data_IF_992727679686
#
_entry.id   IF_992727679686
#
_cell.length_a   1.000
_cell.length_b   1.000
_cell.length_c   1.000
_cell.angle_alpha   90.00
_cell.angle_beta   90.00
_cell.angle_gamma   90.00
#
_symmetry.space_group_name_H-M   'P 1'
#
loop_
_entity.id
_entity.type
_entity.pdbx_description
1 polymer ?
#
# COMPACT_ATOMS: atom_id res chain seq x y z
N UNK A 1 -18.85 28.50 -50.94
CA UNK A 1 -18.12 28.70 -49.73
C UNK A 1 -18.56 28.36 -48.76
N UNK A 2 -18.05 27.83 -48.09
CA UNK A 2 -18.17 26.98 -46.92
C UNK A 2 -18.09 27.77 -45.17
N UNK A 3 -18.98 27.90 -43.96
CA UNK A 3 -18.94 28.15 -43.22
C UNK A 3 -18.63 27.05 -42.53
N UNK A 4 -16.99 27.63 -41.71
CA UNK A 4 -16.38 26.93 -40.74
C UNK A 4 -17.43 26.98 -39.38
N UNK A 5 -18.03 26.27 -39.09
CA UNK A 5 -18.34 26.32 -37.69
C UNK A 5 -17.45 25.82 -36.47
N UNK A 6 -16.93 26.94 -36.00
CA UNK A 6 -15.77 26.24 -34.64
C UNK A 6 -16.89 26.00 -33.36
N UNK A 7 -17.40 24.23 -33.56
CA UNK A 7 -17.63 23.81 -32.03
C UNK A 7 -16.52 23.98 -31.07
N UNK A 8 -15.99 24.95 -30.47
CA UNK A 8 -15.82 24.54 -29.17
C UNK A 8 -15.84 23.89 -28.31
N UNK A 9 -15.24 22.59 -28.66
CA UNK A 9 -14.90 21.70 -27.33
C UNK A 9 -14.84 22.26 -25.96
N UNK A 10 -15.64 23.30 -25.02
CA UNK A 10 -15.47 22.89 -23.45
C UNK A 10 -15.24 21.51 -23.07
N UNK A 11 -14.47 21.17 -23.11
CA UNK A 11 -13.67 20.01 -22.34
C UNK A 11 -14.01 20.72 -20.59
N UNK A 12 -15.26 20.01 -20.51
CA UNK A 12 -15.80 19.63 -19.19
C UNK A 12 -14.57 19.29 -18.17
N UNK A 13 -14.24 20.23 -17.99
CA UNK A 13 -13.38 19.95 -16.49
C UNK A 13 -14.48 20.48 -15.79
N UNK A 14 -14.82 18.79 -15.61
CA UNK A 14 -15.72 18.09 -14.34
C UNK A 14 -14.62 18.74 -12.92
N UNK A 15 -15.54 18.44 -11.92
CA UNK A 15 -14.32 18.87 -9.85
C UNK A 15 -13.46 18.05 -10.61
N UNK A 16 -12.56 18.61 -9.95
CA UNK A 16 -11.28 16.99 -9.98
C UNK A 16 -11.43 16.23 -9.07
N UNK A 17 -11.78 15.39 -9.18
CA UNK A 17 -12.04 14.31 -9.20
C UNK A 17 -11.25 14.14 -7.47
N UNK A 18 -12.57 14.18 -6.05
CA UNK A 18 -11.97 14.23 -5.00
C UNK A 18 -11.79 12.85 -4.38
N UNK A 19 -10.50 12.50 -3.81
CA UNK A 19 -10.10 11.21 -2.60
C UNK A 19 -11.45 11.62 -1.73
N UNK A 20 -11.77 9.73 -1.38
CA UNK A 20 -12.80 9.93 -0.89
C UNK A 20 -12.28 8.90 0.92
N UNK A 21 -12.83 9.25 2.08
CA UNK A 21 -12.08 8.73 2.98
C UNK A 21 -13.57 7.46 3.05
N UNK A 22 -13.23 5.80 3.80
CA UNK A 22 -14.11 5.35 4.46
C UNK A 22 -14.20 5.72 6.10
N UNK A 23 -15.93 5.73 6.53
CA UNK A 23 -15.96 6.86 7.82
C UNK A 23 -15.89 5.44 8.41
N UNK A 24 -15.36 5.88 10.24
CA UNK A 24 -16.02 4.76 11.35
C UNK A 24 -17.36 4.63 11.38
N UNK A 25 -18.13 3.06 11.78
CA UNK A 25 -19.18 2.56 11.67
C UNK A 25 -19.64 2.31 13.12
N UNK A 26 -20.73 2.32 13.31
CA UNK A 26 -21.39 1.56 14.51
C UNK A 26 -21.15 0.20 14.22
N UNK A 27 -20.76 -0.53 15.19
CA UNK A 27 -20.88 -2.17 15.25
C UNK A 27 -22.10 -2.54 15.35
N UNK A 28 -22.90 -2.22 15.97
CA UNK A 28 -24.33 -1.94 15.44
C UNK A 28 -25.07 -2.30 13.64
N UNK A 29 -23.92 -2.36 12.69
CA UNK A 29 -24.36 -2.34 11.49
C UNK A 29 -23.76 -3.70 11.00
N UNK A 30 -23.08 -4.14 11.74
CA UNK A 30 -22.43 -5.36 11.01
C UNK A 30 -23.61 -6.73 11.63
N UNK A 31 -23.90 -7.50 10.66
CA UNK A 31 -24.28 -8.47 10.96
C UNK A 31 -23.71 -9.60 11.58
N UNK A 32 -24.22 -10.09 13.08
CA UNK A 32 -22.97 -11.34 13.68
C UNK A 32 -23.17 -12.21 12.73
N UNK A 33 -24.05 -12.98 11.57
CA UNK A 33 -23.49 -13.85 10.79
C UNK A 33 -22.38 -13.75 10.13
N UNK A 34 -21.96 -12.03 9.37
CA UNK A 34 -21.20 -11.81 8.75
C UNK A 34 -19.76 -12.33 9.28
N UNK A 35 -19.74 -11.83 10.84
CA UNK A 35 -18.46 -11.75 11.73
C UNK A 35 -18.14 -13.78 11.70
N UNK A 36 -19.48 -14.41 11.75
CA UNK A 36 -19.08 -15.86 12.39
C UNK A 36 -18.75 -16.64 11.31
N UNK A 37 -19.15 -15.77 9.82
CA UNK A 37 -18.33 -16.48 8.78
C UNK A 37 -16.83 -16.92 8.88
N UNK A 38 -16.05 -15.22 9.21
CA UNK A 38 -15.18 -15.00 9.06
C UNK A 38 -13.89 -15.47 9.66
N UNK A 39 -14.66 -16.60 10.63
CA UNK A 39 -13.46 -17.13 11.93
C UNK A 39 -13.79 -18.89 11.37
N UNK A 40 -12.45 -19.09 11.53
CA UNK A 40 -12.10 -20.53 11.80
C UNK A 40 -12.95 -21.38 12.68
N UNK A 41 -13.70 -22.79 12.25
CA UNK A 41 -14.15 -23.57 13.59
C UNK A 41 -13.19 -24.16 14.42
N UNK A 42 -13.26 -24.14 15.52
CA UNK A 42 -14.55 -23.98 16.53
C UNK A 42 -14.27 -22.96 17.03
N UNK A 43 -14.08 -21.58 16.69
CA UNK A 43 -13.98 -20.40 17.07
C UNK A 43 -14.93 -19.49 17.39
N UNK A 44 -15.85 -19.52 16.24
CA UNK A 44 -17.02 -18.96 15.67
C UNK A 44 -17.33 -17.79 16.84
N UNK A 45 -18.07 -18.59 18.43
CA UNK A 45 -18.70 -18.12 19.49
C UNK A 45 -17.88 -16.85 20.02
N UNK A 46 -16.46 -17.39 19.81
CA UNK A 46 -15.43 -16.43 20.52
C UNK A 46 -15.06 -15.38 19.87
N UNK A 47 -15.87 -15.25 18.56
CA UNK A 47 -14.96 -14.31 17.07
C UNK A 47 -16.18 -13.21 17.39
N UNK A 48 -17.20 -13.36 17.66
CA UNK A 48 -18.40 -11.83 18.03
C UNK A 48 -17.97 -11.36 18.92
N UNK A 49 -17.55 -12.07 19.98
CA UNK A 49 -16.79 -11.37 21.12
C UNK A 49 -15.51 -10.68 20.61
N UNK A 50 -14.74 -11.26 20.29
CA UNK A 50 -13.74 -10.58 19.90
C UNK A 50 -13.59 -8.99 18.65
N UNK A 51 -15.18 -9.57 18.28
CA UNK A 51 -15.57 -8.25 17.07
C UNK A 51 -16.03 -7.31 18.08
N UNK A 52 -16.83 -7.52 19.27
CA UNK A 52 -17.67 -6.33 20.07
C UNK A 52 -16.06 -5.85 20.93
N UNK A 53 -15.48 -6.76 21.56
CA UNK A 53 -14.09 -6.20 22.27
C UNK A 53 -13.10 -5.15 21.55
N UNK A 54 -12.97 -5.74 20.21
CA UNK A 54 -11.85 -5.40 19.58
C UNK A 54 -11.64 -4.88 18.00
N UNK A 55 -12.69 -5.23 17.78
CA UNK A 55 -13.01 -5.25 15.86
C UNK A 55 -13.44 -3.66 15.84
N UNK A 56 -13.79 -3.57 14.36
CA UNK A 56 -13.72 -2.13 13.80
C UNK A 56 -14.79 -2.41 12.54
N UNK A 57 -15.16 -1.44 12.31
CA UNK A 57 -16.18 -1.36 10.66
C UNK A 57 -16.26 0.54 10.46
N UNK A 58 -16.10 0.55 9.18
CA UNK A 58 -16.27 1.29 8.02
C UNK A 58 -17.49 1.33 7.36
N UNK A 59 -17.87 2.20 6.54
CA UNK A 59 -18.84 2.80 5.31
C UNK A 59 -18.19 3.54 4.84
N UNK A 60 -18.12 2.92 3.45
CA UNK A 60 -17.70 3.42 2.13
C UNK A 60 -18.41 3.08 1.20
N UNK A 61 -18.95 4.10 0.16
CA UNK A 61 -19.38 3.90 -1.53
C UNK A 61 -18.78 3.98 -2.02
N UNK A 62 -18.21 2.76 -2.69
CA UNK A 62 -17.21 2.32 -3.42
C UNK A 62 -17.59 2.32 -5.00
N UNK A 63 -18.73 1.81 -5.08
CA UNK A 63 -19.63 1.57 -6.34
C UNK A 63 -20.39 3.18 -7.17
N UNK A 64 -20.38 3.98 -6.34
CA UNK A 64 -21.33 5.21 -6.55
C UNK A 64 -22.66 5.16 -6.88
N UNK A 65 -23.28 4.12 -5.98
CA UNK A 65 -24.69 3.71 -6.35
C UNK A 65 -25.75 4.43 -5.06
N UNK A 66 -25.17 5.08 -4.19
CA UNK A 66 -25.76 5.40 -3.22
C UNK A 66 -25.76 4.80 -2.09
N UNK A 67 -25.48 3.51 -1.82
CA UNK A 67 -25.26 2.17 -0.91
C UNK A 67 -23.70 2.17 -0.78
N UNK A 68 -23.69 2.20 0.89
CA UNK A 68 -22.52 1.64 1.13
C UNK A 68 -21.77 0.51 1.48
N UNK A 69 -20.63 0.25 0.95
CA UNK A 69 -20.24 -0.79 1.26
C UNK A 69 -19.68 -1.24 3.12
N UNK A 70 -19.46 -2.33 3.39
CA UNK A 70 -18.87 -2.39 5.01
C UNK A 70 -17.69 -2.97 5.15
N UNK A 71 -16.30 -1.93 5.47
CA UNK A 71 -15.30 -2.78 6.00
C UNK A 71 -15.20 -3.08 7.20
N UNK A 72 -14.32 -3.96 7.29
CA UNK A 72 -14.77 -4.94 8.37
C UNK A 72 -13.15 -5.21 9.10
N UNK A 73 -13.00 -5.44 10.42
CA UNK A 73 -11.69 -5.49 11.30
C UNK A 73 -12.63 -6.76 12.07
N UNK A 74 -12.59 -7.67 12.04
CA UNK A 74 -13.12 -8.89 12.90
C UNK A 74 -12.27 -8.72 14.41
N UNK A 75 -11.15 -8.52 15.00
CA UNK A 75 -11.03 -8.14 16.23
C UNK A 75 -9.34 -8.79 16.12
N UNK A 76 -8.90 -8.96 17.68
CA UNK A 76 -7.26 -9.44 17.49
C UNK A 76 -6.90 -10.58 17.17
N UNK A 77 -7.59 -11.53 16.86
CA UNK A 77 -7.75 -12.87 16.39
C UNK A 77 -6.97 -12.68 14.77
N UNK A 78 -7.12 -11.51 13.99
CA UNK A 78 -7.24 -11.04 12.80
C UNK A 78 -5.85 -10.14 12.55
N UNK A 79 -5.16 -10.09 13.78
CA UNK A 79 -3.59 -9.36 13.86
C UNK A 79 -2.73 -10.17 13.72
N UNK A 80 -1.67 -10.02 12.59
CA UNK A 80 -0.34 -10.87 12.77
C UNK A 80 0.72 -9.45 13.31
N UNK A 81 2.31 -10.14 12.42
CA UNK A 81 3.00 -9.48 12.27
C UNK A 81 3.18 -8.33 11.26
N UNK A 82 2.09 -8.46 9.89
CA UNK A 82 2.07 -7.96 8.91
C UNK A 82 0.97 -7.00 8.88
N UNK A 83 0.20 -7.01 10.11
CA UNK A 83 -0.60 -6.16 10.60
C UNK A 83 -2.09 -6.56 11.05
N UNK A 84 -3.26 -5.88 10.39
CA UNK A 84 -4.31 -5.96 10.71
C UNK A 84 -5.21 -6.53 9.34
N UNK A 85 -5.87 -7.68 9.23
CA UNK A 85 -6.95 -8.14 7.95
C UNK A 85 -7.85 -7.59 8.35
N UNK A 86 -8.47 -6.87 7.21
CA UNK A 86 -9.73 -5.99 6.67
C UNK A 86 -10.64 -6.83 5.61
N UNK A 87 -11.63 -6.60 5.62
CA UNK A 87 -12.61 -7.66 5.10
C UNK A 87 -13.52 -6.48 4.37
N UNK A 88 -13.84 -6.42 3.38
CA UNK A 88 -14.97 -5.82 2.41
C UNK A 88 -16.00 -6.34 2.03
N UNK A 89 -17.08 -5.65 2.23
CA UNK A 89 -18.47 -6.28 2.17
C UNK A 89 -19.28 -5.50 1.26
N UNK A 90 -20.59 -6.07 0.23
CA UNK A 90 -21.47 -5.26 -0.52
C UNK A 90 -22.89 -6.15 0.00
N UNK A 91 -23.67 -5.25 -0.13
CA UNK A 91 -25.32 -5.61 0.54
C UNK A 91 -25.79 -5.65 -1.19
N UNK A 92 -26.08 -7.10 -1.16
CA UNK A 92 -26.98 -7.21 -2.93
C UNK A 92 -28.18 -8.11 -2.21
N UNK A 93 -29.41 -7.16 -2.58
CA UNK A 93 -30.58 -7.37 -1.63
C UNK A 93 -30.08 -7.98 -0.33
N UNK A 94 -30.96 -8.87 0.43
CA UNK A 94 -30.54 -9.79 1.87
C UNK A 94 -29.56 -9.87 1.58
N UNK A 95 -28.86 -10.30 0.72
CA UNK A 95 -27.03 -10.71 1.08
C UNK A 95 -26.18 -10.23 1.27
N UNK A 96 -25.04 -10.80 2.01
CA UNK A 96 -23.80 -9.59 1.85
C UNK A 96 -22.61 -10.51 1.21
N UNK A 97 -22.06 -9.85 0.21
CA UNK A 97 -21.05 -10.23 -0.75
C UNK A 97 -19.49 -9.78 -0.32
N UNK A 98 -18.36 -10.92 -0.25
CA UNK A 98 -16.71 -10.40 -0.19
C UNK A 98 -16.80 -9.58 -1.21
N UNK A 99 -15.85 -8.55 -1.58
CA UNK A 99 -15.67 -8.35 -2.63
C UNK A 99 -13.87 -8.19 -2.53
N UNK A 100 -13.85 -9.13 -2.24
CA UNK A 100 -12.02 -9.75 -1.86
C UNK A 100 -12.25 -11.17 -1.60
N UNK A 101 -10.63 -11.71 -1.94
CA UNK A 101 -10.28 -13.08 -1.46
C UNK A 101 -10.60 -12.94 0.21
N UNK A 102 -10.72 -14.44 -0.03
CA UNK A 102 -11.12 -15.25 1.41
C UNK A 102 -10.30 -14.90 3.27
N UNK A 103 -9.50 -14.75 2.54
CA UNK A 103 -8.39 -14.57 4.01
C UNK A 103 -8.62 -12.77 4.30
N UNK A 104 -8.79 -12.23 3.60
CA UNK A 104 -8.72 -10.70 3.74
C UNK A 104 -7.49 -10.19 3.29
N UNK A 105 -7.25 -8.74 3.86
CA UNK A 105 -6.43 -7.70 3.04
C UNK A 105 -5.53 -7.43 4.61
N UNK A 106 -4.33 -7.69 4.75
CA UNK A 106 -3.07 -7.69 5.29
C UNK A 106 -2.84 -6.15 5.70
N UNK A 107 -2.92 -5.43 6.25
CA UNK A 107 -2.55 -3.90 5.92
C UNK A 107 -1.47 -3.15 7.46
N UNK A 108 -0.82 -2.73 6.89
CA UNK A 108 -0.75 -2.38 8.14
C UNK A 108 -0.62 -0.32 8.30
N UNK A 109 -1.53 -0.06 9.39
CA UNK A 109 -1.73 1.24 9.54
C UNK A 109 -3.23 1.21 9.15
N UNK A 110 -4.41 1.77 10.02
CA UNK A 110 -5.58 1.88 9.25
C UNK A 110 -6.36 3.46 8.91
N UNK A 111 -5.86 3.00 7.33
CA UNK A 111 -6.10 4.40 6.26
C UNK A 111 -6.67 3.52 5.15
N UNK A 112 -7.83 4.03 4.87
CA UNK A 112 -8.59 3.27 3.54
C UNK A 112 -9.74 4.45 3.05
N UNK A 113 -8.85 4.55 1.55
CA UNK A 113 -9.01 5.48 0.83
C UNK A 113 -9.34 5.64 -0.39
N UNK A 114 -11.57 5.89 -0.98
CA UNK A 114 -11.76 5.41 -2.05
C UNK A 114 -11.10 6.32 -3.35
N UNK A 115 -10.27 5.67 -4.22
CA UNK A 115 -9.71 6.45 -5.14
C UNK A 115 -10.83 6.80 -6.28
N UNK A 116 -10.36 8.07 -6.71
CA UNK A 116 -11.57 9.12 -7.43
C UNK A 116 -11.00 7.93 -8.89
N UNK A 117 -10.80 6.72 -9.08
CA UNK A 117 -10.22 6.28 -10.26
C UNK A 117 -11.32 4.71 -10.39
N UNK A 118 -12.18 5.27 -11.62
CA UNK A 118 -13.74 4.05 -11.47
C UNK A 118 -13.56 2.67 -12.64
N UNK A 119 -13.65 1.99 -12.37
CA UNK A 119 -13.44 0.81 -13.18
C UNK A 119 -14.50 0.09 -13.25
N UNK A 120 -15.56 -0.12 -14.21
CA UNK A 120 -17.08 -0.61 -14.24
C UNK A 120 -17.82 -0.50 -13.18
N UNK A 121 -17.67 1.25 -13.09
CA UNK A 121 -18.60 1.03 -11.50
C UNK A 121 -17.83 1.06 -10.21
N UNK A 122 -16.77 0.49 -10.22
CA UNK A 122 -16.28 0.66 -8.43
C UNK A 122 -15.15 1.21 -8.57
N UNK A 123 -14.51 2.12 -7.79
CA UNK A 123 -13.51 2.85 -7.56
C UNK A 123 -12.51 2.27 -6.80
N UNK A 124 -11.11 2.63 -7.11
CA UNK A 124 -10.04 2.24 -6.92
C UNK A 124 -9.94 2.17 -5.57
N UNK A 125 -9.04 1.29 -4.54
CA UNK A 125 -8.76 1.91 -3.24
C UNK A 125 -7.42 1.69 -3.28
N UNK A 126 -7.33 2.15 -1.89
CA UNK A 126 -6.00 2.55 -1.15
C UNK A 126 -6.14 2.19 0.21
N UNK A 127 -5.56 0.81 0.70
CA UNK A 127 -5.43 0.01 1.78
C UNK A 127 -4.30 0.34 2.78
N UNK A 128 -4.15 0.72 3.68
CA UNK A 128 -3.13 0.66 4.53
C UNK A 128 -2.10 2.05 4.02
N UNK A 129 -0.67 2.05 4.38
CA UNK A 129 -0.46 3.57 4.23
C UNK A 129 0.43 3.09 2.69
N UNK A 130 0.55 1.82 2.29
CA UNK A 130 1.15 1.36 0.95
C UNK A 130 0.95 0.76 0.15
N UNK A 131 -0.43 0.61 0.27
CA UNK A 131 -1.38 -0.36 -0.95
C UNK A 131 -2.44 0.14 -1.54
N UNK A 132 -2.31 -0.12 -2.96
CA UNK A 132 -3.69 0.23 -3.30
C UNK A 132 -4.13 -0.95 -4.77
N UNK A 133 -5.55 -0.95 -4.51
CA UNK A 133 -5.95 -1.95 -4.88
C UNK A 133 -7.02 -1.60 -6.16
N UNK A 134 -7.19 -2.51 -7.47
CA UNK A 134 -7.72 -2.13 -8.37
C UNK A 134 -9.43 -3.65 -8.61
N UNK A 135 -10.09 -2.82 -8.81
CA UNK A 135 -11.56 -3.24 -9.19
C UNK A 135 -11.35 -4.37 -10.68
N UNK A 136 -10.90 -6.07 -10.76
CA UNK A 136 -10.54 -6.19 -12.06
C UNK A 136 -12.36 -6.95 -12.64
N UNK A 137 -13.90 -6.35 -12.10
CA UNK A 137 -14.73 -6.85 -12.21
C UNK A 137 -15.33 -7.57 -12.07
N UNK A 138 -14.39 -8.48 -10.70
CA UNK A 138 -15.33 -9.58 -10.23
C UNK A 138 -14.88 -9.33 -8.49
N UNK A 139 -13.60 -8.64 -8.51
CA UNK A 139 -13.19 -8.27 -7.03
C UNK A 139 -11.87 -7.49 -6.90
N UNK A 140 -11.33 -6.72 -5.97
CA UNK A 140 -10.53 -5.94 -6.21
C UNK A 140 -9.12 -6.83 -5.95
N UNK A 141 -8.00 -7.00 -6.69
CA UNK A 141 -6.66 -7.45 -6.82
C UNK A 141 -5.65 -6.30 -6.87
N UNK A 142 -4.99 -6.85 -6.11
CA UNK A 142 -3.27 -5.59 -6.40
C UNK A 142 -2.99 -5.53 -7.31
N UNK A 143 -2.76 -3.42 -7.30
CA UNK A 143 -2.23 -2.88 -8.14
C UNK A 143 -0.66 -3.38 -9.01
N UNK A 144 -0.73 -3.75 -10.01
CA UNK A 144 0.61 -3.67 -10.80
C UNK A 144 1.20 -2.54 -10.94
N UNK A 145 2.78 -2.28 -11.24
CA UNK A 145 3.64 -1.35 -11.13
C UNK A 145 2.67 -0.09 -12.27
N UNK A 146 1.95 -0.73 -13.25
CA UNK A 146 1.44 0.14 -14.23
C UNK A 146 0.52 0.62 -13.98
N UNK A 147 -0.28 0.33 -12.82
CA UNK A 147 -1.34 0.97 -12.10
C UNK A 147 -1.20 2.18 -11.47
N UNK A 148 0.00 2.04 -10.44
CA UNK A 148 0.75 3.35 -10.04
C UNK A 148 0.73 4.87 -10.66
N UNK A 149 1.64 4.31 -12.23
CA UNK A 149 1.67 5.54 -12.81
C UNK A 149 0.12 6.51 -13.30
N UNK A 150 -1.11 5.79 -12.87
CA UNK A 150 -1.82 6.58 -13.20
C UNK A 150 -2.73 7.32 -12.20
N UNK A 151 -1.95 7.52 -10.59
CA UNK A 151 -2.28 7.81 -9.69
C UNK A 151 -1.67 9.21 -9.66
N UNK A 152 -1.99 10.32 -9.03
CA UNK A 152 -1.98 11.51 -8.70
C UNK A 152 -0.83 11.50 -7.27
N UNK A 153 0.39 11.71 -7.05
CA UNK A 153 0.86 12.10 -6.49
C UNK A 153 0.91 12.77 -5.24
N UNK A 154 -0.73 14.43 -5.38
CA UNK A 154 -1.28 14.61 -4.36
C UNK A 154 -2.42 14.18 -3.68
N UNK A 155 -2.65 13.18 -3.79
CA UNK A 155 -3.76 12.45 -3.10
C UNK A 155 -2.82 11.84 -1.73
N UNK A 156 -1.49 12.16 -1.59
CA UNK A 156 -0.49 11.41 -0.93
C UNK A 156 -0.25 12.04 0.23
N UNK A 157 0.80 12.05 1.11
CA UNK A 157 0.83 12.47 2.17
C UNK A 157 2.57 12.83 1.99
N UNK A 158 3.12 13.48 1.43
CA UNK A 158 4.37 13.65 1.01
C UNK A 158 5.66 13.68 2.46
N UNK A 159 4.76 14.04 3.49
CA UNK A 159 5.33 13.92 4.89
C UNK A 159 5.16 13.22 5.65
N UNK A 160 4.12 12.39 5.28
CA UNK A 160 4.12 10.81 6.23
C UNK A 160 5.18 9.57 5.53
N UNK A 161 6.20 9.45 6.13
CA UNK A 161 7.25 8.67 5.50
C UNK A 161 6.23 7.00 5.91
N UNK A 162 5.71 6.51 6.01
CA UNK A 162 4.62 5.42 5.77
C UNK A 162 4.69 5.05 4.81
N UNK A 163 3.74 6.27 3.58
CA UNK A 163 3.53 6.29 2.42
C UNK A 163 5.10 6.35 1.48
N UNK A 164 6.13 6.16 1.69
CA UNK A 164 6.95 6.42 1.03
C UNK A 164 7.29 4.97 0.13
N UNK A 165 6.65 4.00 0.38
CA UNK A 165 6.60 3.02 -0.96
C UNK A 165 5.24 3.60 -2.01
N UNK A 166 4.61 4.35 -1.87
CA UNK A 166 3.70 4.40 -2.67
C UNK A 166 4.37 5.54 -3.57
N UNK A 167 4.93 6.64 -3.15
CA UNK A 167 5.52 7.34 -3.60
C UNK A 167 7.20 6.54 -4.55
N UNK A 168 7.45 5.96 -3.51
CA UNK A 168 8.28 5.03 -4.69
C UNK A 168 7.65 3.96 -6.00
N UNK A 169 6.82 3.67 -5.97
CA UNK A 169 6.01 2.56 -6.62
C UNK A 169 5.41 4.04 -7.97
N UNK A 170 4.93 4.93 -7.55
CA UNK A 170 4.56 6.22 -8.41
C UNK A 170 5.65 6.15 -9.52
N UNK A 171 6.90 6.53 -9.16
CA UNK A 171 7.87 7.23 -9.77
C UNK A 171 8.60 6.16 -10.70
N UNK A 172 8.80 4.75 -9.82
CA UNK A 172 10.00 3.88 -10.38
C UNK A 172 9.12 2.39 -10.37
N UNK A 173 8.01 2.16 -9.98
CA UNK A 173 7.40 0.95 -10.49
C UNK A 173 7.66 0.09 -11.67
N UNK A 174 8.40 -1.06 -11.89
CA UNK A 174 8.15 -1.58 -12.67
C UNK A 174 9.88 -1.69 -13.79
N UNK A 175 10.10 -0.60 -13.29
CA UNK A 175 11.63 -0.29 -13.65
C UNK A 175 13.34 -1.36 -13.02
N UNK A 176 13.35 -1.51 -13.79
CA UNK A 176 14.87 -2.63 -13.36
C UNK A 176 16.16 -2.06 -13.20
N UNK A 177 16.06 -0.74 -13.87
CA UNK A 177 17.38 0.21 -13.88
C UNK A 177 16.77 1.73 -14.51
N UNK A 178 17.77 2.44 -13.41
CA UNK A 178 17.22 4.28 -13.18
C UNK A 178 18.38 4.68 -12.34
N UNK A 179 18.03 6.26 -12.84
CA UNK A 179 18.85 6.93 -11.86
C UNK A 179 17.93 7.67 -11.17
N UNK A 180 17.84 6.88 -9.73
CA UNK A 180 17.47 7.12 -8.49
C UNK A 180 17.10 9.05 -8.20
N UNK A 181 15.86 9.28 -7.75
CA UNK A 181 15.96 10.95 -6.79
C UNK A 181 15.51 10.42 -5.36
N UNK A 182 16.15 10.65 -4.68
CA UNK A 182 15.37 10.79 -3.38
C UNK A 182 14.58 11.38 -3.08
N UNK A 183 13.20 10.97 -2.53
CA UNK A 183 12.23 11.76 -1.59
C UNK A 183 12.46 11.66 0.11
N UNK A 184 13.05 12.77 0.25
CA UNK A 184 12.87 12.57 2.13
C UNK A 184 12.05 13.44 2.56
N UNK A 185 11.45 12.38 3.74
CA UNK A 185 10.33 12.40 4.69
C UNK A 185 11.11 12.57 5.88
N UNK A 186 9.91 13.33 7.01
CA UNK A 186 10.35 13.55 8.16
C UNK A 186 10.26 12.07 8.82
N UNK A 187 11.45 11.79 9.77
CA UNK A 187 11.44 10.96 10.62
C UNK A 187 12.48 9.77 10.10
N UNK A 188 13.27 8.75 11.13
CA UNK A 188 13.68 7.31 10.58
C UNK A 188 12.67 6.47 10.80
N UNK A 189 12.67 5.01 9.61
CA UNK A 189 11.68 4.06 9.73
C UNK A 189 11.92 3.34 11.01
N UNK A 190 10.80 3.01 11.58
CA UNK A 190 10.56 2.40 12.71
C UNK A 190 10.38 0.98 12.82
N UNK A 191 10.60 -0.15 14.00
CA UNK A 191 10.40 -1.54 13.60
C UNK A 191 11.79 -2.13 13.47
N UNK A 192 11.43 -3.62 13.67
CA UNK A 192 12.78 -4.83 13.73
C UNK A 192 13.37 -3.95 12.13
N UNK A 193 14.95 -4.14 12.29
CA UNK A 193 16.33 -3.84 11.43
C UNK A 193 16.80 -5.26 11.43
N UNK A 194 17.17 -5.64 9.92
CA UNK A 194 17.73 -6.92 9.99
C UNK A 194 19.29 -6.37 9.80
N UNK A 195 19.40 -5.06 9.03
CA UNK A 195 20.88 -4.44 9.07
C UNK A 195 21.14 -2.93 8.96
N UNK A 196 21.96 -2.59 9.48
CA UNK A 196 22.50 -1.08 9.32
C UNK A 196 24.06 -0.90 8.55
N UNK A 197 24.36 -0.08 8.16
CA UNK A 197 25.46 0.34 7.15
C UNK A 197 25.70 1.43 7.21
N UNK A 198 26.66 2.11 7.95
CA UNK A 198 27.14 3.72 8.47
C UNK A 198 28.46 4.18 7.21
N UNK A 199 28.05 5.40 6.75
CA UNK A 199 28.40 5.71 4.73
C UNK A 199 29.20 6.97 5.66
N UNK A 200 30.51 7.03 5.89
CA UNK A 200 30.81 8.15 6.44
C UNK A 200 31.27 9.20 5.49
N UNK A 201 31.32 8.48 4.68
CA UNK A 201 31.77 9.21 3.26
C UNK A 201 30.42 10.70 2.51
N UNK A 202 29.07 9.72 2.82
CA UNK A 202 28.26 10.56 2.65
C UNK A 202 27.87 11.69 3.77
N UNK A 203 27.83 10.96 4.86
CA UNK A 203 27.53 10.97 6.29
C UNK A 203 25.99 10.25 6.47
N UNK A 204 25.46 9.45 5.79
CA UNK A 204 24.56 8.59 5.51
C UNK A 204 24.67 7.71 6.62
N UNK A 205 23.22 7.07 7.09
CA UNK A 205 23.04 5.48 7.39
C UNK A 205 22.22 4.70 6.33
N UNK A 206 22.62 3.57 6.21
CA UNK A 206 21.97 2.54 5.26
C UNK A 206 21.22 2.14 6.29
N UNK A 207 19.63 1.83 6.57
CA UNK A 207 18.87 0.68 6.97
C UNK A 207 18.09 -0.21 6.49
N UNK A 208 18.40 -1.63 6.46
CA UNK A 208 17.46 -2.53 6.10
C UNK A 208 16.65 -3.20 7.02
N UNK A 209 15.12 -2.69 6.78
CA UNK A 209 14.21 -3.05 7.18
C UNK A 209 13.88 -4.74 7.38
N UNK A 210 13.55 -5.47 8.68
CA UNK A 210 12.70 -6.87 8.88
C UNK A 210 11.43 -6.54 8.02
N UNK A 211 10.91 -7.24 7.04
CA UNK A 211 9.94 -7.28 6.06
C UNK A 211 9.39 -5.63 5.78
N UNK A 212 10.41 -5.58 5.38
CA UNK A 212 10.51 -4.07 5.23
C UNK A 212 11.78 -3.60 3.73
N UNK A 213 11.44 -1.91 3.31
CA UNK A 213 12.52 -1.99 2.73
C UNK A 213 13.78 -1.49 3.02
N UNK A 214 14.60 -0.61 2.06
CA UNK A 214 15.90 0.16 2.47
C UNK A 214 15.89 1.61 2.42
N UNK A 215 16.39 2.10 3.19
CA UNK A 215 16.16 3.45 3.98
C UNK A 215 17.87 4.21 3.57
N UNK A 216 17.70 5.05 3.22
CA UNK A 216 18.82 6.22 3.27
C UNK A 216 18.19 7.11 4.38
N UNK A 217 19.15 7.31 5.51
CA UNK A 217 19.35 8.42 6.66
C UNK A 217 20.30 9.23 6.54
N UNK A 218 19.84 10.23 7.06
CA UNK A 218 20.42 11.59 7.60
C UNK A 218 19.85 12.38 9.08
N UNK A 219 20.37 12.80 9.41
CA UNK A 219 19.91 13.41 10.79
C UNK A 219 18.58 13.30 11.15
N UNK A 220 17.62 13.51 11.03
CA UNK A 220 16.40 13.52 11.59
C UNK A 220 15.58 12.83 10.30
N UNK A 221 16.30 13.09 8.96
CA UNK A 221 15.38 12.46 7.91
C UNK A 221 15.44 11.23 6.84
N UNK A 222 14.52 10.79 6.35
CA UNK A 222 15.25 9.49 5.59
C UNK A 222 14.52 9.22 4.12
N UNK A 223 14.94 8.85 3.29
CA UNK A 223 14.41 7.70 2.30
C UNK A 223 14.18 6.90 1.85
N UNK A 224 13.09 6.13 1.07
CA UNK A 224 12.81 4.77 0.90
C UNK A 224 13.80 4.24 -0.30
N UNK A 225 15.05 3.79 -0.54
CA UNK A 225 15.65 3.44 -2.10
C UNK A 225 14.99 2.59 -2.47
N UNK A 226 14.63 1.16 -2.10
CA UNK A 226 14.22 0.35 -2.03
C UNK A 226 13.11 -0.73 -1.36
N UNK A 227 11.64 -0.69 -2.07
CA UNK A 227 10.76 -1.26 -1.46
C UNK A 227 11.03 -2.99 -0.99
N UNK A 228 10.38 -3.44 -0.16
CA UNK A 228 10.57 -4.55 0.34
C UNK A 228 10.98 -5.30 -0.52
N UNK A 229 12.29 -5.90 -0.61
CA UNK A 229 13.35 -6.59 -1.48
C UNK A 229 12.94 -8.15 -1.55
N UNK A 230 12.84 -8.53 -0.43
CA UNK A 230 12.74 -10.17 -0.54
C UNK A 230 11.20 -9.84 0.79
N UNK A 231 10.62 -11.08 0.72
CA UNK A 231 10.02 -11.48 1.99
C UNK A 231 10.45 -10.85 3.44
N UNK A 232 11.32 -11.49 3.60
CA UNK A 232 11.70 -10.75 4.93
C UNK A 232 12.82 -9.52 5.56
N UNK A 233 12.96 -8.37 3.98
CA UNK A 233 14.30 -7.66 3.63
C UNK A 233 14.96 -8.02 3.25
N UNK A 234 15.90 -7.10 3.18
CA UNK A 234 17.34 -7.33 2.77
C UNK A 234 18.08 -7.46 4.28
N UNK A 235 19.14 -9.20 4.31
CA UNK A 235 19.74 -9.05 5.23
C UNK A 235 20.85 -8.67 5.42
N UNK A 236 21.59 -8.06 4.52
CA UNK A 236 22.99 -7.71 4.53
C UNK A 236 23.13 -6.38 3.61
N UNK A 237 23.64 -5.47 3.92
CA UNK A 237 24.38 -4.38 3.10
C UNK A 237 25.84 -3.92 2.93
N UNK A 238 25.99 -3.58 1.96
CA UNK A 238 27.44 -3.69 1.86
C UNK A 238 28.42 -2.85 1.16
N UNK A 239 29.40 -1.87 0.96
CA UNK A 239 30.12 -0.88 0.37
C UNK A 239 31.04 -1.77 -0.70
N UNK A 240 31.15 -0.78 -1.94
CA UNK A 240 31.98 -1.50 -2.76
C UNK A 240 32.20 -0.02 -3.38
N UNK A 241 33.71 0.35 -3.43
CA UNK A 241 33.50 1.61 -3.69
C UNK A 241 32.44 2.94 -4.04
N UNK A 242 32.32 2.81 -5.21
CA UNK A 242 30.94 3.86 -5.64
C UNK A 242 29.48 2.94 -4.60
N UNK A 243 29.01 2.09 -4.78
CA UNK A 243 27.86 0.87 -4.71
C UNK A 243 27.81 0.41 -3.04
N UNK A 244 26.29 0.44 -3.39
CA UNK A 244 25.48 0.24 -2.39
C UNK A 244 25.68 -1.06 -2.52
N UNK A 245 25.35 -2.52 -2.40
CA UNK A 245 25.14 -3.74 -2.36
C UNK A 245 23.86 -4.22 -1.15
N UNK A 246 22.44 -4.66 -2.40
CA UNK A 246 21.81 -5.07 -1.01
C UNK A 246 21.54 -6.70 -1.23
N UNK A 247 21.55 -7.34 -0.24
CA UNK A 247 21.77 -8.74 -0.58
C UNK A 247 20.17 -9.44 0.23
N UNK A 248 19.72 -10.27 -0.21
CA UNK A 248 18.99 -11.16 0.90
C UNK A 248 18.88 -11.79 1.86
N UNK A 249 18.11 -12.43 2.73
CA UNK A 249 18.54 -13.13 3.90
C UNK A 249 19.19 -14.84 2.84
N UNK A 250 19.77 -15.40 4.05
CA UNK A 250 20.46 -16.80 3.21
C UNK A 250 22.26 -16.69 3.52
N UNK A 251 22.61 -17.47 3.33
CA UNK A 251 24.17 -18.51 2.97
C UNK A 251 24.58 -19.33 1.87
N UNK A 252 24.99 -18.41 0.49
CA UNK A 252 25.65 -17.21 0.51
C UNK A 252 24.44 -16.69 0.08
N UNK A 253 24.19 -15.55 0.73
CA UNK A 253 23.11 -13.84 0.00
C UNK A 253 23.19 -14.07 -0.92
N UNK A 254 21.69 -13.96 -1.76
CA UNK A 254 21.61 -13.20 -3.25
C UNK A 254 21.82 -12.21 -2.98
N UNK A 255 22.54 -11.20 -4.30
CA UNK A 255 22.47 -9.75 -4.86
C UNK A 255 20.88 -9.70 -4.87
N UNK A 256 19.78 -8.67 -4.34
CA UNK A 256 19.15 -8.37 -4.90
C UNK A 256 19.47 -7.17 -5.67
N UNK A 257 19.83 -6.11 -5.16
CA UNK A 257 19.97 -4.60 -6.10
C UNK A 257 20.90 -4.22 -5.78
N UNK A 258 21.36 -3.03 -6.53
CA UNK A 258 22.73 -2.48 -6.40
C UNK A 258 22.78 -0.75 -6.67
N UNK A 259 23.17 0.18 -5.62
CA UNK A 259 22.87 1.59 -5.58
C UNK A 259 24.37 2.75 -6.26
N UNK A 260 24.66 2.84 -6.91
CA UNK A 260 25.52 3.70 -7.31
C UNK A 260 25.76 4.86 -6.66
N UNK A 261 26.25 5.36 -5.29
CA UNK A 261 26.11 6.56 -4.32
C UNK A 261 26.11 7.76 -5.19
N UNK A 262 27.32 7.91 -6.54
CA UNK A 262 27.41 8.88 -7.14
C UNK A 262 26.82 9.31 -8.31
N UNK A 263 26.54 8.45 -8.90
CA UNK A 263 25.51 8.56 -10.08
C UNK A 263 24.40 8.45 -9.91
N UNK A 264 23.68 7.73 -8.75
CA UNK A 264 22.66 7.91 -8.32
C UNK A 264 21.71 6.75 -9.08
N UNK A 265 22.36 5.98 -10.23
CA UNK A 265 21.91 4.56 -10.56
C UNK A 265 21.48 3.46 -9.71
N UNK A 266 20.40 2.86 -9.62
CA UNK A 266 19.87 1.68 -9.07
C UNK A 266 19.41 0.65 -9.68
N UNK A 267 19.90 0.05 -9.78
CA UNK A 267 19.18 -1.73 -10.34
C UNK A 267 19.25 -2.44 -9.35
N UNK A 268 17.82 -3.04 -10.05
CA UNK A 268 17.42 -4.65 -9.41
C UNK A 268 17.55 -5.50 -10.05
N UNK A 269 18.10 -6.36 -8.89
CA UNK A 269 18.61 -7.90 -9.78
C UNK A 269 17.94 -8.77 -9.70
N UNK A 270 16.76 -9.01 -9.29
CA UNK A 270 15.86 -9.96 -8.80
C UNK A 270 15.11 -10.15 -10.49
N UNK A 271 15.32 -11.97 -10.51
CA UNK A 271 14.48 -12.47 -11.36
C UNK A 271 13.01 -12.53 -11.33
N UNK A 272 12.09 -12.02 -12.35
CA UNK A 272 10.50 -12.30 -12.09
C UNK A 272 10.45 -13.91 -11.94
#
# INVERSE_FOLDING_TARGET
MAAVVLLGVLLASGPAAELRHFRPAEKSLVPAALIEELCPDPERKACWQFFEETGKAWVGDVSNDGEAELLIFPGRAFVGSGGLSLFLYQRRGEQWISLIEEEGWLIRGIRVDILPIVRRGYSDLRLGADLCWKWNGAQYVAYEPEDYRQLSPAWFDASDLREAEIFWRLRYGGLKKFNFEPQWFPGVPKGSVNSTLDDAELGWRWVAMFKGGVYGARGEESFLLLPQPDYLGAGRLELEGDWLLIYGPGDPPDLLARYNRRTRELRIEMEE
#
